data_IF_160330592210
#
_entry.id   IF_160330592210
#
_cell.length_a   1.000
_cell.length_b   1.000
_cell.length_c   1.000
_cell.angle_alpha   90.00
_cell.angle_beta   90.00
_cell.angle_gamma   90.00
#
_symmetry.space_group_name_H-M   'P 1'
#
loop_
_entity.id
_entity.type
_entity.pdbx_description
1 polymer ?
#
# COMPACT_ATOMS: atom_id res chain seq x y z
N UNK A 1 9.23 4.09 10.18
CA UNK A 1 8.43 2.86 9.75
C UNK A 1 7.08 3.23 8.83
N UNK A 2 6.26 3.77 9.69
CA UNK A 2 5.07 4.38 9.23
C UNK A 2 4.94 5.17 7.51
N UNK A 3 6.22 5.81 8.07
CA UNK A 3 6.47 6.68 6.72
C UNK A 3 6.60 6.15 5.57
N UNK A 4 7.78 4.85 5.57
CA UNK A 4 7.93 4.14 4.40
C UNK A 4 7.07 3.29 3.96
N UNK A 5 6.15 3.12 5.15
CA UNK A 5 5.04 2.31 4.76
C UNK A 5 4.02 2.59 4.15
N UNK A 6 4.01 3.77 4.14
CA UNK A 6 2.84 4.94 3.26
C UNK A 6 3.92 5.38 2.18
N UNK A 7 4.77 5.41 1.82
CA UNK A 7 5.26 5.94 1.00
C UNK A 7 5.55 4.83 -0.44
N UNK A 8 5.40 3.24 0.19
CA UNK A 8 5.72 2.03 -0.81
C UNK A 8 4.01 1.92 -0.90
N UNK A 9 2.87 2.25 -0.48
CA UNK A 9 1.33 2.09 -0.65
C UNK A 9 0.90 3.32 -1.56
N UNK A 10 1.59 4.27 -1.10
CA UNK A 10 1.56 5.70 -2.86
C UNK A 10 2.23 4.89 -4.13
N UNK A 11 3.70 4.89 -3.88
CA UNK A 11 4.42 4.65 -4.90
C UNK A 11 3.43 3.23 -6.12
N UNK A 12 3.31 2.35 -5.17
CA UNK A 12 2.36 1.23 -5.55
C UNK A 12 1.26 2.12 -6.58
N UNK A 13 0.07 2.33 -5.75
CA UNK A 13 -1.18 3.03 -5.71
C UNK A 13 -0.48 4.24 -7.33
N UNK A 14 -0.12 4.53 -7.33
CA UNK A 14 0.44 5.45 -8.45
C UNK A 14 0.91 5.05 -9.86
N UNK A 15 1.83 3.97 -9.00
CA UNK A 15 2.08 3.33 -10.44
C UNK A 15 1.34 2.19 -11.06
N UNK A 16 0.54 1.76 -10.44
CA UNK A 16 -0.79 1.69 -11.06
C UNK A 16 -1.82 2.05 -11.90
N UNK A 17 -2.06 3.79 -11.55
CA UNK A 17 -2.47 4.66 -12.32
C UNK A 17 -1.61 4.98 -13.34
N UNK A 18 -0.24 4.15 -13.68
CA UNK A 18 0.33 4.56 -14.64
C UNK A 18 1.35 6.15 -14.42
N UNK A 19 1.23 6.39 -13.35
CA UNK A 19 2.09 7.97 -12.87
C UNK A 19 3.14 7.72 -11.96
N UNK A 20 4.34 8.43 -12.38
CA UNK A 20 5.10 8.40 -12.07
C UNK A 20 5.31 9.50 -10.58
N UNK A 21 5.41 8.24 -9.53
CA UNK A 21 5.34 8.98 -8.25
C UNK A 21 6.36 10.35 -8.02
N UNK A 22 7.05 10.20 -8.74
CA UNK A 22 7.77 11.50 -8.39
C UNK A 22 7.55 13.04 -8.97
N UNK A 23 6.22 12.62 -9.77
CA UNK A 23 5.77 13.87 -10.14
C UNK A 23 4.68 14.63 -8.85
N UNK A 24 4.38 13.65 -8.27
CA UNK A 24 3.51 14.05 -6.91
C UNK A 24 3.94 13.48 -6.14
N UNK A 25 4.52 14.55 -5.01
CA UNK A 25 4.77 14.19 -3.76
C UNK A 25 3.77 14.60 -2.65
N UNK A 26 3.70 13.22 -2.09
CA UNK A 26 2.55 13.48 -1.01
C UNK A 26 3.01 14.26 0.09
N UNK A 27 2.85 14.84 0.95
CA UNK A 27 2.91 15.53 2.00
C UNK A 27 3.07 14.22 2.94
N UNK A 28 4.19 15.09 4.28
CA UNK A 28 4.82 14.07 5.12
C UNK A 28 3.63 13.48 6.17
N UNK A 29 2.58 14.46 6.19
CA UNK A 29 1.39 14.07 6.82
C UNK A 29 0.47 13.11 6.52
N UNK A 30 0.12 13.50 5.34
CA UNK A 30 -0.64 12.01 4.48
C UNK A 30 0.26 10.77 4.59
N UNK A 31 1.62 10.90 4.06
CA UNK A 31 2.15 9.51 4.05
C UNK A 31 1.93 9.12 5.60
N UNK A 32 2.35 9.83 6.79
CA UNK A 32 2.54 9.23 7.59
C UNK A 32 0.99 8.69 8.20
N UNK A 33 -0.55 9.32 7.85
CA UNK A 33 -1.79 9.16 8.02
C UNK A 33 -1.88 7.52 7.58
N UNK A 34 -1.77 7.43 6.08
CA UNK A 34 -1.68 6.27 5.02
C UNK A 34 -0.93 5.06 5.33
N UNK A 35 0.46 5.47 6.12
CA UNK A 35 1.59 4.99 6.73
C UNK A 35 0.67 4.05 8.07
N UNK A 36 -0.01 4.78 8.85
CA UNK A 36 -0.92 4.30 10.51
C UNK A 36 -1.75 3.72 9.82
N UNK A 37 -2.75 4.05 8.73
CA UNK A 37 -4.24 2.99 8.58
C UNK A 37 -3.79 1.75 8.03
N UNK A 38 -2.25 1.58 7.09
CA UNK A 38 -2.49 0.52 6.82
C UNK A 38 -1.29 0.12 7.39
N UNK A 39 -0.14 0.39 8.64
CA UNK A 39 0.82 0.12 9.52
C UNK A 39 -0.17 -0.32 10.56
N UNK A 40 -1.19 -0.03 11.19
CA UNK A 40 -2.17 -0.19 12.34
C UNK A 40 -2.66 -1.65 12.33
N UNK A 41 -3.24 -2.02 10.87
CA UNK A 41 -3.77 -3.00 10.63
C UNK A 41 -2.59 -4.30 10.16
N UNK A 42 -1.24 -3.58 9.32
CA UNK A 42 -0.24 -4.35 9.25
C UNK A 42 0.20 -4.97 10.45
N UNK A 43 0.61 -4.27 11.27
CA UNK A 43 1.21 -3.99 12.34
C UNK A 43 0.37 -5.10 13.42
N UNK A 44 -1.10 -5.20 13.59
CA UNK A 44 -1.31 -6.40 14.28
C UNK A 44 -1.31 -6.98 13.71
N UNK A 45 -1.53 -7.76 12.51
CA UNK A 45 -1.42 -8.56 11.58
C UNK A 45 0.28 -9.49 11.61
N UNK A 46 1.08 -8.15 11.49
CA UNK A 46 2.78 -8.72 11.22
C UNK A 46 3.94 -9.06 12.63
N UNK A 47 3.07 -8.14 13.81
CA UNK A 47 4.21 -8.16 14.88
C UNK A 47 3.44 -9.07 15.78
N UNK A 48 2.11 -9.59 15.95
CA UNK A 48 1.66 -10.51 16.70
C UNK A 48 1.52 -11.74 16.35
N UNK A 49 1.09 -12.46 15.13
CA UNK A 49 1.01 -13.22 15.40
C UNK A 49 2.96 -13.76 14.84
N UNK A 50 4.12 -13.01 14.74
CA UNK A 50 5.33 -13.97 14.76
C UNK A 50 5.99 -13.50 15.81
N UNK A 51 5.22 -12.46 16.95
CA UNK A 51 5.45 -12.80 18.52
C UNK A 51 4.71 -14.00 19.35
N UNK A 52 3.39 -14.22 18.87
CA UNK A 52 2.62 -15.68 19.18
C UNK A 52 3.96 -16.50 18.60
N UNK A 53 3.80 -16.93 17.43
CA UNK A 53 4.79 -18.03 17.02
C UNK A 53 6.57 -18.38 17.86
N UNK A 54 7.16 -17.26 17.64
CA UNK A 54 8.26 -16.58 18.54
C UNK A 54 8.39 -17.36 20.17
N UNK A 55 7.15 -16.77 20.91
CA UNK A 55 6.59 -17.61 21.94
C UNK A 55 6.33 -19.00 22.05
N UNK A 56 5.04 -19.20 21.33
CA UNK A 56 5.13 -20.58 21.03
C UNK A 56 5.93 -21.62 20.82
N UNK A 57 7.24 -21.36 19.84
CA UNK A 57 8.63 -21.94 19.40
C UNK A 57 9.54 -21.86 20.99
N UNK A 58 9.87 -20.93 21.76
CA UNK A 58 10.84 -21.12 22.95
C UNK A 58 9.63 -22.19 23.79
N UNK A 59 8.71 -21.92 24.12
CA UNK A 59 7.93 -22.76 24.75
C UNK A 59 8.24 -24.52 24.24
N UNK A 60 7.79 -24.26 23.30
CA UNK A 60 8.39 -25.80 22.33
C UNK A 60 9.77 -26.34 22.61
N UNK A 61 10.64 -25.87 22.07
CA UNK A 61 11.84 -26.15 22.49
C UNK A 61 12.09 -26.08 23.82
N UNK A 62 11.76 -25.05 25.10
CA UNK A 62 12.03 -25.21 26.31
C UNK A 62 11.44 -26.95 27.01
N UNK A 63 10.58 -26.93 26.79
CA UNK A 63 9.21 -28.23 26.69
C UNK A 63 10.26 -29.60 25.93
N UNK A 64 11.21 -29.13 24.77
CA UNK A 64 11.71 -30.65 24.33
C UNK A 64 12.48 -30.66 24.93
N UNK A 65 13.46 -29.63 25.80
CA UNK A 65 14.56 -30.01 26.10
C UNK A 65 14.33 -30.44 27.24
N UNK A 66 13.15 -29.98 28.91
CA UNK A 66 12.80 -30.33 29.95
C UNK A 66 12.60 -31.86 29.69
N UNK A 67 11.19 -32.57 28.69
CA UNK A 67 10.96 -33.51 28.15
C UNK A 67 12.46 -34.68 27.91
N UNK A 68 13.22 -33.84 26.94
CA UNK A 68 14.60 -34.46 26.61
C UNK A 68 14.89 -35.07 28.06
N UNK A 69 15.46 -34.00 28.92
CA UNK A 69 16.38 -34.26 30.40
C UNK A 69 15.26 -35.16 31.09
N UNK A 70 13.89 -35.11 31.30
CA UNK A 70 12.99 -35.77 32.09
C UNK A 70 13.37 -37.17 31.23
N UNK A 71 13.24 -37.47 30.26
CA UNK A 71 13.42 -39.27 29.99
C UNK A 71 15.29 -39.68 29.71
N UNK A 72 15.89 -38.97 29.76
CA UNK A 72 17.21 -39.01 30.09
C UNK A 72 18.61 -39.41 31.22
N UNK A 73 17.45 -38.54 32.26
CA UNK A 73 17.19 -38.43 33.70
C UNK A 73 16.82 -40.02 34.22
N UNK A 74 15.62 -40.19 33.59
CA UNK A 74 15.14 -41.38 34.06
C UNK A 74 15.33 -42.47 33.61
N UNK A 75 16.35 -42.58 32.18
CA UNK A 75 16.85 -44.08 32.09
C UNK A 75 18.42 -44.00 32.67
N UNK A 76 18.93 -42.68 33.11
CA UNK A 76 20.54 -42.82 34.01
C UNK A 76 19.92 -43.14 35.36
N UNK A 77 19.00 -43.42 35.95
CA UNK A 77 18.76 -43.86 37.55
C UNK A 77 19.12 -45.09 37.90
N UNK A 78 19.09 -46.75 37.02
CA UNK A 78 19.38 -47.58 36.80
C UNK A 78 20.61 -48.67 36.25
N UNK A 79 21.76 -47.64 36.00
CA UNK A 79 22.98 -48.17 36.38
C UNK A 79 24.17 -47.24 36.78
N UNK A 80 24.87 -47.08 38.07
CA UNK A 80 26.35 -47.13 38.49
C UNK A 80 26.20 -45.43 39.26
N UNK A 81 27.77 -45.27 39.94
CA UNK A 81 27.19 -44.70 41.54
C UNK A 81 27.16 -42.86 41.21
N UNK A 82 27.27 -41.93 41.81
CA UNK A 82 27.11 -40.53 42.00
C UNK A 82 28.46 -40.01 41.28
N UNK A 83 28.55 -40.17 39.72
CA UNK A 83 28.99 -39.02 39.24
C UNK A 83 28.63 -37.94 39.03
N UNK A 84 29.85 -36.52 39.37
CA UNK A 84 29.16 -35.18 39.01
C UNK A 84 28.34 -34.98 38.09
N UNK A 85 27.18 -33.71 37.81
CA UNK A 85 25.99 -33.51 36.97
C UNK A 85 27.00 -33.19 35.99
N UNK A 86 26.90 -33.92 34.54
CA UNK A 86 27.81 -33.77 33.26
C UNK A 86 26.87 -32.50 32.78
N UNK A 87 27.10 -31.08 33.24
CA UNK A 87 27.27 -30.10 32.87
C UNK A 87 27.24 -30.32 31.04
N UNK A 88 26.23 -29.97 30.46
CA UNK A 88 26.15 -29.68 29.31
C UNK A 88 27.27 -28.54 29.05
N UNK A 89 28.50 -29.01 27.90
CA UNK A 89 29.36 -28.16 27.77
C UNK A 89 28.85 -26.86 27.34
N UNK A 90 29.60 -25.56 27.61
CA UNK A 90 29.40 -24.38 27.48
C UNK A 90 29.35 -24.04 26.59
N UNK A 91 29.69 -24.49 25.67
CA UNK A 91 29.76 -24.20 23.77
C UNK A 91 28.43 -24.71 23.32
N UNK A 92 28.27 -26.05 23.59
CA UNK A 92 26.58 -26.32 23.20
C UNK A 92 25.47 -25.66 23.49
N UNK A 93 25.67 -24.85 24.53
CA UNK A 93 24.62 -23.52 24.87
C UNK A 93 24.92 -22.13 24.17
N UNK A 94 26.18 -21.92 24.17
CA UNK A 94 26.45 -20.88 23.03
C UNK A 94 25.89 -20.93 21.74
N UNK A 95 26.58 -22.16 20.90
CA UNK A 95 26.32 -22.62 19.79
C UNK A 95 24.41 -22.45 19.66
N UNK A 96 23.54 -23.09 20.26
CA UNK A 96 22.23 -22.82 20.57
C UNK A 96 22.01 -21.52 20.81
N UNK A 97 22.16 -20.34 21.54
CA UNK A 97 22.25 -19.17 21.60
C UNK A 97 22.23 -18.32 20.23
N UNK A 98 23.54 -18.82 19.80
CA UNK A 98 23.67 -18.23 18.91
C UNK A 98 22.28 -18.45 17.92
N UNK A 99 22.32 -19.69 17.36
CA UNK A 99 20.99 -20.33 16.31
C UNK A 99 20.03 -19.36 16.43
N UNK A 100 19.89 -19.09 17.90
CA UNK A 100 18.26 -18.61 18.40
C UNK A 100 18.35 -17.49 18.12
N UNK A 101 19.54 -16.19 18.37
CA UNK A 101 19.51 -15.07 17.97
C UNK A 101 19.69 -15.03 16.21
N UNK A 102 20.28 -15.80 15.73
CA UNK A 102 20.18 -15.79 14.27
C UNK A 102 18.59 -16.15 13.67
N UNK A 103 17.61 -16.71 14.38
CA UNK A 103 16.96 -17.03 13.67
C UNK A 103 15.46 -16.23 14.06
N UNK A 104 15.88 -15.26 15.24
CA UNK A 104 15.31 -14.63 15.79
C UNK A 104 15.36 -13.25 14.51
N UNK A 105 16.60 -12.52 14.31
CA UNK A 105 17.35 -11.86 13.41
C UNK A 105 16.46 -12.10 12.09
N UNK A 106 16.96 -12.79 11.34
CA UNK A 106 16.41 -13.43 10.27
C UNK A 106 14.65 -13.64 10.35
N UNK A 107 13.74 -13.72 11.47
CA UNK A 107 12.29 -13.74 11.70
C UNK A 107 11.47 -12.21 11.89
N UNK A 108 12.68 -11.17 12.38
CA UNK A 108 12.09 -10.12 12.47
C UNK A 108 12.52 -9.28 11.07
N UNK A 109 13.43 -9.73 10.18
CA UNK A 109 13.79 -9.03 9.05
C UNK A 109 12.62 -9.41 7.68
N UNK A 110 12.39 -11.00 8.16
CA UNK A 110 10.90 -11.44 6.77
C UNK A 110 9.74 -10.91 7.43
N UNK A 111 9.93 -10.46 8.84
CA UNK A 111 8.15 -9.62 8.92
C UNK A 111 8.15 -8.29 8.67
N UNK A 112 9.56 -7.66 8.63
CA UNK A 112 9.71 -6.27 8.66
C UNK A 112 9.28 -6.04 6.80
N UNK A 113 10.14 -6.89 5.92
CA UNK A 113 9.86 -7.13 4.38
C UNK A 113 8.44 -7.88 4.03
N UNK A 114 7.60 -8.24 4.86
CA UNK A 114 6.44 -8.37 4.60
C UNK A 114 5.38 -7.63 4.76
N UNK A 115 5.81 -6.70 5.66
CA UNK A 115 4.93 -5.34 6.06
C UNK A 115 4.89 -4.30 4.91
N UNK A 116 6.12 -4.21 4.57
CA UNK A 116 6.12 -3.72 3.38
C UNK A 116 5.59 -4.10 2.07
N UNK A 117 5.64 -5.50 1.70
CA UNK A 117 4.78 -6.12 0.77
C UNK A 117 3.54 -6.16 1.07
N UNK A 118 2.94 -6.28 1.82
CA UNK A 118 1.37 -5.88 1.68
C UNK A 118 0.92 -4.53 2.36
N UNK A 119 2.05 -3.46 2.42
CA UNK A 119 1.82 -2.07 1.84
C UNK A 119 1.96 -1.64 0.48
N UNK A 120 2.29 -2.33 -0.28
CA UNK A 120 2.50 -2.39 -1.60
C UNK A 120 1.06 -2.87 -2.53
N UNK A 121 1.34 -4.31 -1.95
CA UNK A 121 0.05 -5.21 -2.55
C UNK A 121 -1.41 -4.11 -2.54
N UNK A 122 -1.85 -3.79 -1.16
CA UNK A 122 -2.94 -2.61 -0.58
C UNK A 122 -2.78 -1.18 -1.36
N UNK A 123 -1.80 -0.76 -1.70
CA UNK A 123 -1.99 0.21 -2.56
C UNK A 123 -2.11 -0.13 -4.41
N UNK A 124 -1.43 -1.35 -4.43
CA UNK A 124 -2.23 -1.86 -6.28
C UNK A 124 -3.61 -2.08 -5.88
N UNK A 125 -4.40 -3.15 -5.33
CA UNK A 125 -5.65 -3.62 -5.24
C UNK A 125 -6.62 -2.37 -4.96
N UNK A 126 -6.22 -1.33 -4.42
CA UNK A 126 -7.09 -0.36 -4.03
C UNK A 126 -7.32 1.12 -5.52
N UNK A 127 -5.98 0.97 -6.00
CA UNK A 127 -6.12 1.60 -7.39
C UNK A 127 -6.80 0.57 -8.43
N UNK A 128 -6.43 -0.52 -8.51
CA UNK A 128 -7.39 -1.14 -9.16
C UNK A 128 -8.77 -1.26 -9.26
N UNK A 129 -9.03 -1.58 -7.89
CA UNK A 129 -10.45 -1.46 -7.40
C UNK A 129 -11.42 -0.43 -7.89
N UNK A 130 -10.57 0.56 -7.42
CA UNK A 130 -11.19 2.29 -7.98
C UNK A 130 -11.15 2.10 -9.38
N UNK A 131 -10.11 1.90 -10.27
CA UNK A 131 -10.06 2.05 -11.80
C UNK A 131 -11.26 1.18 -12.09
N UNK A 132 -11.69 -0.79 -11.95
CA UNK A 132 -12.94 -0.76 -11.55
C UNK A 132 -14.17 -0.37 -11.80
N UNK A 133 -13.86 -0.06 -10.53
CA UNK A 133 -15.02 0.71 -10.72
C UNK A 133 -15.74 2.42 -11.14
N UNK A 134 -14.74 2.76 -11.65
CA UNK A 134 -14.51 4.03 -12.38
C UNK A 134 -14.94 3.53 -13.81
N UNK A 135 -14.49 2.55 -14.16
CA UNK A 135 -14.64 1.76 -15.96
C UNK A 135 -16.04 1.23 -15.87
N UNK A 136 -16.67 0.56 -14.78
CA UNK A 136 -17.90 0.15 -14.52
C UNK A 136 -18.69 1.21 -15.28
N UNK A 137 -18.84 2.34 -14.65
CA UNK A 137 -19.96 3.09 -14.90
C UNK A 137 -20.84 3.20 -13.93
N UNK A 138 -20.76 2.42 -12.62
CA UNK A 138 -21.63 1.96 -11.89
C UNK A 138 -22.11 3.61 -10.99
N UNK A 139 -23.71 3.20 -10.10
CA UNK A 139 -23.82 3.67 -9.62
C UNK A 139 -23.25 4.53 -8.61
N UNK A 140 -22.75 3.49 -7.74
CA UNK A 140 -21.48 3.88 -6.66
C UNK A 140 -20.75 5.05 -7.23
N UNK A 141 -20.06 5.20 -8.26
CA UNK A 141 -19.61 6.21 -8.72
C UNK A 141 -20.35 7.42 -8.88
N UNK A 142 -21.13 7.44 -9.04
CA UNK A 142 -22.06 8.68 -9.09
C UNK A 142 -22.85 9.12 -7.42
N UNK A 143 -22.90 8.26 -6.46
CA UNK A 143 -23.23 8.30 -5.28
C UNK A 143 -22.03 8.74 -4.27
N UNK A 144 -20.86 8.28 -4.35
CA UNK A 144 -19.78 8.32 -3.69
C UNK A 144 -18.96 9.67 -3.58
N UNK A 145 -18.74 10.59 -2.66
CA UNK A 145 -18.17 11.47 -2.85
C UNK A 145 -17.02 11.06 -2.99
N UNK A 146 -16.51 10.00 -3.02
CA UNK A 146 -14.83 9.36 -2.90
C UNK A 146 -14.72 9.55 -4.67
N UNK A 147 -15.18 9.88 -5.62
CA UNK A 147 -14.65 10.02 -7.15
C UNK A 147 -15.36 11.23 -7.03
N UNK A 148 -14.39 11.83 -7.38
CA UNK A 148 -14.33 13.37 -7.62
C UNK A 148 -13.80 13.74 -9.43
N UNK A 149 -14.97 13.80 -10.10
CA UNK A 149 -15.17 14.24 -11.67
C UNK A 149 -14.99 15.89 -11.86
N UNK A 150 -13.68 15.84 -12.36
CA UNK A 150 -13.57 17.34 -13.02
C UNK A 150 -13.03 17.81 -14.44
N UNK A 151 -13.45 18.94 -14.72
CA UNK A 151 -13.62 19.35 -16.23
C UNK A 151 -12.13 20.49 -15.67
N UNK A 152 -10.91 20.37 -16.48
CA UNK A 152 -9.96 21.64 -16.72
C UNK A 152 -9.23 22.10 -17.32
N UNK A 153 -9.06 23.76 -17.69
CA UNK A 153 -9.34 23.89 -18.86
C UNK A 153 -7.88 24.90 -18.60
N UNK A 154 -6.83 24.93 -19.04
CA UNK A 154 -5.41 25.50 -18.46
C UNK A 154 -4.97 26.04 -20.15
N UNK A 155 -4.66 27.04 -19.92
CA UNK A 155 -3.61 28.38 -20.79
C UNK A 155 -2.55 27.28 -21.48
N UNK A 156 -2.28 27.14 -22.56
CA UNK A 156 -0.63 26.78 -22.77
C UNK A 156 -0.35 27.62 -24.20
N UNK A 157 0.62 27.50 -24.72
CA UNK A 157 1.51 28.35 -25.48
C UNK A 157 0.94 27.77 -26.98
N UNK A 158 -0.35 28.50 -27.45
CA UNK A 158 -0.82 28.51 -28.95
C UNK A 158 -2.12 28.25 -28.78
N UNK A 159 -2.70 28.31 -27.17
CA UNK A 159 -4.15 28.08 -27.12
C UNK A 159 -5.22 27.84 -25.67
N UNK A 160 -5.84 26.84 -25.55
CA UNK A 160 -6.11 26.74 -24.40
C UNK A 160 -6.63 24.57 -24.86
N UNK A 161 -6.11 24.50 -23.16
CA UNK A 161 -6.39 22.34 -22.94
C UNK A 161 -6.83 22.28 -22.47
N UNK A 162 -7.82 21.40 -22.44
CA UNK A 162 -9.35 20.77 -21.60
C UNK A 162 -8.68 19.60 -21.39
N UNK A 163 -8.84 19.28 -20.00
CA UNK A 163 -8.82 17.76 -19.64
C UNK A 163 -10.31 17.63 -18.70
N UNK A 164 -10.98 16.04 -19.19
CA UNK A 164 -11.53 15.87 -17.74
C UNK A 164 -10.98 14.52 -17.71
N UNK A 165 -11.21 14.21 -16.48
CA UNK A 165 -11.55 13.23 -15.62
C UNK A 165 -11.87 12.51 -14.26
N UNK A 166 -11.64 11.96 -13.66
CA UNK A 166 -11.59 11.67 -12.25
C UNK A 166 -10.15 11.79 -11.07
N UNK A 167 -10.58 12.64 -10.07
CA UNK A 167 -8.84 13.35 -9.52
C UNK A 167 -8.19 11.94 -8.86
N UNK A 168 -7.66 11.26 -9.21
CA UNK A 168 -7.04 10.35 -8.18
C UNK A 168 -5.99 10.54 -7.06
N UNK A 169 -5.03 11.55 -7.25
CA UNK A 169 -4.28 12.65 -6.43
C UNK A 169 -4.08 14.14 -6.71
N UNK A 170 -3.97 14.91 -5.99
CA UNK A 170 -3.76 16.43 -6.17
C UNK A 170 -2.49 16.52 -5.36
N UNK A 171 -1.81 17.50 -5.68
CA UNK A 171 -0.48 18.23 -5.21
C UNK A 171 -0.96 20.07 -4.98
N UNK A 172 -0.49 20.71 -4.34
CA UNK A 172 -0.45 22.36 -4.62
C UNK A 172 -0.28 22.35 -6.34
N UNK A 173 0.72 22.13 -7.19
CA UNK A 173 1.06 21.92 -8.52
C UNK A 173 0.65 21.38 -9.47
N UNK A 174 -0.19 20.09 -8.73
CA UNK A 174 -0.09 18.96 -9.86
C UNK A 174 -1.33 18.63 -9.79
N UNK A 175 -2.06 18.12 -10.19
CA UNK A 175 -3.21 16.72 -10.38
C UNK A 175 -3.01 15.59 -11.24
N UNK A 176 -3.48 14.53 -10.75
CA UNK A 176 -3.38 13.04 -11.92
C UNK A 176 -5.27 12.96 -11.60
N UNK A 177 -5.54 12.91 -13.07
CA UNK A 177 -6.75 12.95 -14.05
C UNK A 177 -6.68 11.43 -14.51
N UNK A 178 -7.57 10.74 -14.06
CA UNK A 178 -8.01 9.05 -14.65
C UNK A 178 -9.05 9.71 -15.68
N UNK A 179 -8.70 9.22 -16.40
CA UNK A 179 -9.68 9.28 -18.10
C UNK A 179 -10.29 7.73 -18.66
N UNK A 180 -11.58 7.66 -17.87
CA UNK A 180 -12.12 6.85 -17.81
C UNK A 180 -12.02 5.61 -19.61
N UNK A 181 -12.16 7.28 -20.24
CA UNK A 181 -12.49 6.93 -21.97
C UNK A 181 -10.96 6.27 -22.44
N UNK A 182 -10.15 6.91 -22.12
CA UNK A 182 -8.81 6.32 -22.63
C UNK A 182 -8.33 5.59 -21.90
N UNK A 183 -8.88 5.01 -20.32
CA UNK A 183 -7.60 4.40 -19.40
C UNK A 183 -6.56 4.97 -19.25
N UNK A 184 -6.53 6.50 -19.41
CA UNK A 184 -5.22 6.44 -18.92
C UNK A 184 -5.16 7.55 -18.04
N UNK A 185 -4.16 8.06 -17.01
CA UNK A 185 -3.95 9.01 -16.22
C UNK A 185 -3.70 10.08 -16.60
N UNK A 186 -3.58 11.53 -16.78
CA UNK A 186 -2.91 12.40 -17.02
C UNK A 186 -2.77 12.92 -16.08
N UNK A 187 -1.30 13.64 -16.20
CA UNK A 187 -0.79 14.78 -15.11
C UNK A 187 -1.21 15.74 -14.90
N UNK A 188 -1.86 16.70 -15.26
CA UNK A 188 -2.50 18.24 -15.07
C UNK A 188 -1.38 19.03 -13.86
N UNK A 189 -0.47 19.85 -15.01
CA UNK A 189 -0.40 21.21 -14.03
C UNK A 189 -1.60 21.50 -13.49
N UNK A 190 -1.14 22.56 -12.02
CA UNK A 190 -2.24 23.36 -11.94
C UNK A 190 -1.71 24.61 -12.68
N UNK A 191 -0.48 25.01 -12.55
CA UNK A 191 -0.06 26.21 -13.33
C UNK A 191 -0.52 26.53 -14.29
N UNK A 192 -1.35 28.23 -14.41
CA UNK A 192 -1.92 28.68 -15.69
C UNK A 192 -3.29 28.06 -15.67
N UNK A 193 -3.97 27.46 -14.52
CA UNK A 193 -5.26 27.10 -14.66
C UNK A 193 -6.39 28.04 -15.00
N UNK A 194 -7.10 27.88 -16.19
CA UNK A 194 -8.32 29.01 -16.14
C UNK A 194 -9.47 28.81 -15.55
N UNK A 195 -9.86 27.10 -15.75
CA UNK A 195 -11.35 26.80 -14.92
C UNK A 195 -11.15 25.59 -14.30
N UNK A 196 -11.21 25.53 -12.98
CA UNK A 196 -11.36 23.84 -12.37
C UNK A 196 -12.70 23.82 -11.71
N UNK A 197 -13.64 22.77 -12.34
CA UNK A 197 -14.86 22.92 -11.78
C UNK A 197 -15.19 21.37 -11.36
N UNK A 198 -15.48 20.99 -10.47
CA UNK A 198 -16.13 19.67 -10.63
C UNK A 198 -17.80 19.64 -11.34
N UNK A 199 -17.98 18.25 -11.91
CA UNK A 199 -19.00 17.91 -12.88
C UNK A 199 -19.11 16.97 -12.16
N UNK A 200 -20.62 16.59 -13.10
CA UNK A 200 -21.18 15.38 -12.86
C UNK A 200 -20.88 14.52 -13.25
N UNK A 201 -20.53 13.22 -12.98
CA UNK A 201 -19.66 12.54 -13.96
C UNK A 201 -20.29 12.19 -15.03
N UNK A 202 -21.28 11.59 -15.46
CA UNK A 202 -21.69 11.43 -16.87
C UNK A 202 -20.76 12.95 -17.46
N UNK A 203 -20.75 13.62 -17.24
CA UNK A 203 -19.92 14.78 -18.43
C UNK A 203 -18.65 14.31 -18.83
N UNK A 204 -18.16 13.55 -17.52
CA UNK A 204 -16.83 13.18 -17.65
C UNK A 204 -16.99 11.54 -19.11
N UNK A 205 -17.64 10.45 -18.55
CA UNK A 205 -18.17 9.47 -19.27
C UNK A 205 -19.00 10.01 -20.92
N UNK A 206 -19.32 10.92 -20.98
CA UNK A 206 -20.16 11.30 -21.99
C UNK A 206 -19.63 12.60 -22.69
N UNK A 207 -18.32 12.42 -23.71
CA UNK A 207 -17.95 13.46 -23.93
C UNK A 207 -18.91 14.14 -24.83
N UNK A 208 -19.62 15.18 -24.81
CA UNK A 208 -20.42 15.83 -25.72
C UNK A 208 -19.88 16.09 -27.20
N UNK A 209 -19.99 15.44 -28.11
CA UNK A 209 -19.44 16.02 -29.44
C UNK A 209 -19.76 17.67 -29.85
N UNK A 210 -19.52 18.41 -28.88
CA UNK A 210 -19.62 19.43 -28.74
C UNK A 210 -18.70 20.32 -29.48
N UNK A 211 -18.42 19.54 -31.13
CA UNK A 211 -17.44 19.98 -32.04
C UNK A 211 -18.04 20.38 -33.37
N UNK A 212 -19.25 20.01 -33.77
CA UNK A 212 -19.88 20.56 -34.78
C UNK A 212 -21.21 20.98 -34.97
N UNK A 213 -21.58 22.04 -34.09
CA UNK A 213 -22.42 23.02 -33.89
C UNK A 213 -22.26 23.92 -34.97
N UNK A 214 -22.10 23.67 -36.70
CA UNK A 214 -22.29 24.56 -37.24
C UNK A 214 -23.83 25.24 -36.89
N UNK A 215 -23.14 26.63 -36.96
CA UNK A 215 -24.18 27.59 -36.33
C UNK A 215 -24.97 28.24 -37.82
N UNK A 216 -26.71 27.75 -38.35
CA UNK A 216 -27.32 28.04 -39.64
C UNK A 216 -27.02 29.71 -39.14
N UNK A 217 -26.61 30.25 -39.87
CA UNK A 217 -26.95 31.47 -40.90
C UNK A 217 -28.33 31.55 -41.06
N UNK A 218 -29.25 32.03 -40.20
CA UNK A 218 -30.45 32.67 -41.35
C UNK A 218 -30.97 33.56 -40.20
N UNK A 219 -30.03 34.78 -41.33
CA UNK A 219 -30.36 36.19 -41.46
C UNK A 219 -30.07 37.01 -42.71
N UNK A 220 -30.96 36.43 -43.48
CA UNK A 220 -31.46 37.50 -44.36
C UNK A 220 -32.74 37.38 -45.44
N UNK A 221 -33.77 37.96 -45.42
CA UNK A 221 -34.55 38.36 -46.16
C UNK A 221 -35.58 37.57 -46.78
#
# INVERSE_FOLDING_TARGET
>A
MLYSQGRAYRDAYLITYGVDAELLPWDRGALAYWGMVVGAQGFLKSVLLPTVAISMWVVLVWLATEWLLTRCGARASSRAPAGEPRSIPFVIRGCFGVAAATVLVAAVLLGFQWIQYEAQSRGMDDAQREMRMIASCGRPVFDSPGYRPVHVERAIAGGRKTHDGFITTCTDKRCALYDPLQQRTQVVSLDQVIRFDTVQPEQVYWRESAGTGIKPWAGAE
#
